data_IF_401694051227
#
_entry.id   IF_401694051227
#
_cell.length_a   1.000
_cell.length_b   1.000
_cell.length_c   1.000
_cell.angle_alpha   90.00
_cell.angle_beta   90.00
_cell.angle_gamma   90.00
#
_symmetry.space_group_name_H-M   'P 1'
#
loop_
_entity.id
_entity.type
_entity.pdbx_description
1 polymer ?
#
# COMPACT_ATOMS: atom_id res chain seq x y z
N UNK A 1 -67.40 15.24 -9.23
CA UNK A 1 -65.96 15.06 -9.74
C UNK A 1 -64.89 14.14 -8.58
N UNK A 2 -63.76 13.32 -9.13
CA UNK A 2 -63.47 12.17 -8.39
C UNK A 2 -62.52 13.18 -7.87
N UNK A 3 -62.15 12.52 -6.68
CA UNK A 3 -61.06 13.23 -5.50
C UNK A 3 -59.67 11.98 -5.65
N UNK A 4 -59.23 11.47 -6.92
CA UNK A 4 -57.80 10.79 -6.84
C UNK A 4 -57.28 10.33 -8.02
N UNK A 5 -56.58 11.77 -8.39
CA UNK A 5 -55.38 12.42 -9.15
C UNK A 5 -54.54 13.12 -8.55
N UNK A 6 -54.96 13.38 -7.57
CA UNK A 6 -53.76 14.42 -7.30
C UNK A 6 -52.55 14.29 -6.02
N UNK A 7 -52.77 13.15 -5.72
CA UNK A 7 -51.74 12.43 -4.93
C UNK A 7 -50.48 11.41 -5.66
N UNK A 8 -50.34 11.13 -6.91
CA UNK A 8 -49.32 10.32 -7.59
C UNK A 8 -48.58 11.21 -8.23
N UNK A 9 -48.75 12.38 -8.56
CA UNK A 9 -47.78 13.22 -8.61
C UNK A 9 -46.71 13.61 -8.14
N UNK A 10 -46.89 13.58 -6.50
CA UNK A 10 -46.22 14.55 -5.51
C UNK A 10 -45.37 12.91 -5.07
N UNK A 11 -45.60 11.83 -5.02
CA UNK A 11 -44.87 10.60 -4.68
C UNK A 11 -43.68 10.51 -5.66
N UNK A 12 -43.63 10.65 -7.26
CA UNK A 12 -43.04 11.11 -8.06
C UNK A 12 -41.68 11.70 -7.67
N UNK A 13 -41.92 12.70 -7.68
CA UNK A 13 -41.21 13.94 -7.08
C UNK A 13 -40.28 13.20 -6.17
N UNK A 14 -41.13 13.38 -5.07
CA UNK A 14 -40.31 12.54 -3.62
C UNK A 14 -39.03 11.49 -4.04
N UNK A 15 -39.17 10.72 -4.36
CA UNK A 15 -38.52 9.63 -5.27
C UNK A 15 -36.75 9.84 -5.38
N UNK A 16 -37.23 11.23 -6.41
CA UNK A 16 -35.95 11.84 -7.51
C UNK A 16 -35.27 12.39 -6.12
N UNK A 17 -35.42 13.21 -4.99
CA UNK A 17 -34.81 13.73 -4.18
C UNK A 17 -34.28 12.75 -3.22
N UNK A 18 -34.48 11.07 -3.12
CA UNK A 18 -33.89 9.92 -2.38
C UNK A 18 -33.07 9.41 -3.23
N UNK A 19 -32.23 9.77 -4.02
CA UNK A 19 -31.23 9.38 -4.44
C UNK A 19 -30.06 9.53 -3.83
N UNK A 20 -29.08 8.39 -2.97
CA UNK A 20 -27.92 9.22 -2.34
C UNK A 20 -27.12 8.72 -3.33
N UNK A 21 -26.77 10.25 -3.64
CA UNK A 21 -25.63 9.99 -4.93
C UNK A 21 -24.30 10.25 -3.65
N UNK A 22 -23.81 8.96 -2.65
CA UNK A 22 -22.67 8.41 -2.61
C UNK A 22 -21.62 8.33 -3.35
N UNK A 23 -21.23 9.61 -4.37
CA UNK A 23 -19.99 9.03 -4.35
C UNK A 23 -18.58 9.53 -3.89
N UNK A 24 -18.57 8.82 -2.67
CA UNK A 24 -17.44 8.28 -1.97
C UNK A 24 -16.26 7.41 -2.23
N UNK A 25 -16.00 8.58 -2.84
CA UNK A 25 -14.20 8.14 -3.44
C UNK A 25 -13.52 7.13 -2.31
N UNK A 26 -13.65 5.78 -2.17
CA UNK A 26 -12.75 5.82 -1.38
C UNK A 26 -11.26 5.65 -1.54
N UNK A 27 -10.89 6.47 -0.91
CA UNK A 27 -9.38 6.90 -1.03
C UNK A 27 -8.57 5.57 -0.44
N UNK A 28 -8.31 4.62 -1.16
CA UNK A 28 -7.51 3.28 -0.38
C UNK A 28 -6.03 4.12 -0.06
N UNK A 29 -5.70 3.74 1.16
CA UNK A 29 -4.14 4.00 1.46
C UNK A 29 -3.74 3.17 2.24
N UNK A 30 -2.18 3.27 1.29
CA UNK A 30 -0.97 1.41 1.89
C UNK A 30 -0.14 1.77 2.23
N UNK A 31 -0.19 2.22 3.50
CA UNK A 31 0.96 2.38 4.59
C UNK A 31 2.43 1.08 4.39
N UNK A 32 3.25 1.39 3.37
CA UNK A 32 4.45 0.49 3.79
C UNK A 32 5.59 1.11 3.93
N UNK A 33 6.18 0.34 5.23
CA UNK A 33 7.34 0.15 6.26
C UNK A 33 8.41 -0.56 5.50
N UNK A 34 9.36 -0.20 5.86
CA UNK A 34 11.05 -0.88 5.38
C UNK A 34 11.80 -0.25 6.92
N UNK A 35 12.04 -1.73 7.21
CA UNK A 35 13.41 -2.13 8.53
C UNK A 35 14.14 -2.17 8.13
N UNK A 36 15.96 -1.97 8.67
CA UNK A 36 16.41 -2.34 8.22
C UNK A 36 17.46 -3.36 9.38
N UNK A 37 17.25 -4.72 9.04
CA UNK A 37 17.75 -5.83 9.81
C UNK A 37 19.04 -6.92 8.97
N UNK A 38 20.14 -5.62 8.00
CA UNK A 38 20.65 -6.70 7.31
C UNK A 38 21.97 -7.03 8.45
N UNK A 39 22.93 -7.90 7.74
CA UNK A 39 23.99 -8.36 8.97
C UNK A 39 23.98 -8.33 10.43
N UNK A 40 22.63 -8.61 11.05
CA UNK A 40 22.57 -8.52 12.19
C UNK A 40 22.39 -7.19 13.27
N UNK A 41 22.08 -6.16 11.86
CA UNK A 41 22.09 -4.55 12.42
C UNK A 41 23.75 -4.12 12.45
N UNK A 42 24.36 -4.41 11.15
CA UNK A 42 26.32 -3.92 11.21
C UNK A 42 25.97 -3.47 9.72
N UNK A 43 25.18 -3.76 8.84
CA UNK A 43 25.11 -2.94 7.63
C UNK A 43 23.83 -1.65 7.46
N UNK A 44 24.55 -0.73 6.22
CA UNK A 44 24.11 0.27 5.71
C UNK A 44 22.78 0.06 4.93
N UNK A 45 21.58 0.61 4.70
CA UNK A 45 20.61 -0.35 3.66
C UNK A 45 20.36 1.17 3.04
N UNK A 46 20.49 1.19 1.71
CA UNK A 46 20.02 2.89 0.41
C UNK A 46 18.51 1.66 -0.09
N UNK A 47 17.68 2.63 -0.19
CA UNK A 47 16.37 2.53 -0.64
C UNK A 47 16.34 3.48 -1.79
N UNK A 48 15.65 2.95 -3.08
CA UNK A 48 15.48 3.49 -3.70
C UNK A 48 13.85 3.54 -4.35
N UNK A 49 12.88 4.08 -4.80
CA UNK A 49 11.63 3.88 -4.76
C UNK A 49 11.50 4.63 -5.97
N UNK A 50 11.26 4.67 -7.40
CA UNK A 50 11.38 5.85 -8.14
C UNK A 50 10.02 6.42 -8.37
N UNK A 51 9.08 4.99 -8.04
CA UNK A 51 7.91 5.49 -8.72
C UNK A 51 6.86 5.42 -7.29
N UNK A 52 7.07 5.56 -6.42
CA UNK A 52 6.27 5.70 -4.96
C UNK A 52 5.90 6.81 -4.71
N UNK A 53 6.48 7.58 -4.43
CA UNK A 53 6.05 9.62 -4.51
C UNK A 53 7.19 10.22 -4.75
N UNK A 54 6.65 11.04 -6.13
CA UNK A 54 8.02 11.94 -6.80
C UNK A 54 8.62 13.15 -5.58
N UNK A 55 7.92 13.34 -4.66
CA UNK A 55 7.88 14.20 -4.27
C UNK A 55 9.22 14.28 -2.27
N UNK A 56 9.32 12.54 -2.43
CA UNK A 56 10.32 12.17 -1.45
C UNK A 56 11.78 11.72 -2.48
N UNK A 57 12.88 12.26 -1.65
CA UNK A 57 13.85 11.89 -1.92
C UNK A 57 14.74 10.57 -2.76
N UNK A 58 14.85 10.73 -3.94
CA UNK A 58 15.10 9.42 -4.98
C UNK A 58 16.52 8.41 -3.67
N UNK A 59 16.92 8.31 -3.15
CA UNK A 59 17.56 7.55 -2.04
C UNK A 59 17.65 7.78 -0.39
N UNK A 60 17.31 6.90 0.18
CA UNK A 60 16.67 6.93 1.48
C UNK A 60 18.16 5.86 2.13
N UNK A 61 18.54 6.28 3.16
CA UNK A 61 20.09 5.46 3.75
C UNK A 61 19.69 5.46 5.20
N UNK A 62 19.11 4.14 5.07
CA UNK A 62 18.96 3.31 6.90
C UNK A 62 19.68 2.76 7.25
N UNK A 63 20.25 3.42 8.21
CA UNK A 63 21.09 2.81 9.67
C UNK A 63 20.50 1.59 9.94
N UNK A 64 21.36 0.72 10.86
CA UNK A 64 20.88 -0.51 11.44
C UNK A 64 19.80 -0.48 12.13
N UNK A 65 18.38 -1.12 12.29
CA UNK A 65 17.65 -0.57 13.61
C UNK A 65 16.76 0.60 13.11
N UNK A 66 17.29 1.25 11.91
CA UNK A 66 16.51 2.21 11.58
C UNK A 66 14.95 1.76 10.74
N UNK A 67 13.94 2.59 10.52
CA UNK A 67 13.20 2.37 9.27
C UNK A 67 12.47 3.33 8.69
N UNK A 68 11.71 3.47 7.50
CA UNK A 68 11.03 4.44 6.77
C UNK A 68 10.27 4.05 6.32
N UNK A 69 8.53 5.03 6.34
CA UNK A 69 7.40 4.81 6.22
C UNK A 69 7.22 5.95 4.76
N UNK A 70 6.32 4.53 4.04
CA UNK A 70 6.13 5.70 2.77
C UNK A 70 4.68 5.56 2.89
N UNK A 71 3.69 6.29 2.50
CA UNK A 71 2.04 6.62 2.39
C UNK A 71 1.68 6.55 0.61
N UNK A 72 1.09 5.66 0.08
CA UNK A 72 0.77 5.68 -0.99
C UNK A 72 -0.49 5.43 -1.16
N UNK A 73 -1.53 6.66 -1.86
CA UNK A 73 -2.67 6.60 -2.18
C UNK A 73 -3.59 6.76 -3.76
N UNK A 74 -2.63 6.26 -4.64
CA UNK A 74 -2.70 5.79 -6.13
C UNK A 74 -3.28 4.31 -6.22
N UNK A 75 -3.73 4.53 -7.30
CA UNK A 75 -4.40 3.19 -7.87
C UNK A 75 -3.27 2.23 -7.56
N UNK A 76 -3.32 0.90 -7.32
CA UNK A 76 -2.98 -0.74 -7.09
C UNK A 76 -3.73 -1.26 -8.22
N UNK A 77 -3.45 -1.93 -9.19
CA UNK A 77 -3.11 -3.39 -9.50
C UNK A 77 -1.92 -3.79 -9.66
N UNK A 78 -2.88 -5.86 -10.10
CA UNK A 78 -1.62 -6.41 -10.66
C UNK A 78 -0.29 -6.30 -11.61
N UNK A 79 -1.21 -5.57 -12.56
CA UNK A 79 -0.42 -4.60 -14.07
C UNK A 79 0.52 -3.72 -13.52
N UNK A 80 0.40 -2.94 -12.77
CA UNK A 80 1.10 -1.39 -12.28
C UNK A 80 1.26 -1.89 -10.91
N UNK A 81 2.69 -1.95 -10.97
CA UNK A 81 3.32 -2.08 -9.48
C UNK A 81 4.13 -0.68 -9.16
N UNK A 82 3.36 0.35 -8.52
CA UNK A 82 4.42 1.70 -9.03
C UNK A 82 5.22 1.36 -7.30
N UNK A 83 5.03 0.13 -6.12
CA UNK A 83 6.06 0.26 -5.00
C UNK A 83 7.32 -0.51 -5.49
N UNK A 84 7.79 -0.96 -6.78
CA UNK A 84 8.68 -1.57 -6.61
C UNK A 84 9.96 -0.66 -6.84
N UNK A 85 10.58 -1.16 -5.72
CA UNK A 85 12.00 -0.52 -4.81
C UNK A 85 13.04 -1.30 -5.38
N UNK A 86 14.04 -0.61 -5.09
CA UNK A 86 15.50 -0.88 -5.24
C UNK A 86 16.37 -0.68 -3.99
N UNK A 87 17.09 -2.21 -3.06
CA UNK A 87 17.44 -2.30 -2.07
C UNK A 87 19.02 -2.43 -2.24
N UNK A 88 20.15 -1.53 -1.88
CA UNK A 88 21.67 -1.81 -1.59
C UNK A 88 22.16 -1.66 -0.30
N UNK A 89 23.24 -2.45 -0.40
CA UNK A 89 23.87 -2.48 0.80
C UNK A 89 25.42 -2.93 0.12
N UNK A 90 26.98 -3.15 1.07
CA UNK A 90 27.91 -3.32 0.68
C UNK A 90 28.04 -4.56 0.07
N UNK A 91 28.37 -4.75 -1.35
CA UNK A 91 28.50 -6.12 -1.93
C UNK A 91 27.19 -6.72 -2.66
N UNK A 92 26.44 -6.23 -2.72
CA UNK A 92 24.58 -6.44 -2.97
C UNK A 92 23.52 -5.48 -3.35
N UNK A 93 23.06 -5.90 -4.73
CA UNK A 93 21.55 -5.21 -4.62
C UNK A 93 20.83 -5.69 -5.46
N UNK A 94 19.41 -5.45 -5.00
CA UNK A 94 18.19 -6.28 -5.17
C UNK A 94 16.78 -5.59 -5.54
N UNK A 95 15.92 -5.96 -5.99
CA UNK A 95 14.76 -5.60 -6.39
C UNK A 95 13.79 -5.94 -5.31
N UNK A 96 12.72 -4.98 -5.26
CA UNK A 96 11.95 -6.04 -4.50
C UNK A 96 9.86 -4.87 -4.57
N UNK A 97 9.10 -5.53 -5.09
CA UNK A 97 7.92 -5.12 -4.82
C UNK A 97 7.58 -5.15 -3.51
N UNK A 98 7.13 -3.92 -3.09
CA UNK A 98 7.07 -3.36 -1.69
C UNK A 98 5.21 -3.91 -1.24
N UNK A 99 4.65 -3.91 -2.26
CA UNK A 99 3.20 -4.25 -1.93
C UNK A 99 2.96 -5.12 -3.60
N UNK A 100 2.01 -6.28 -3.37
CA UNK A 100 1.59 -6.53 -4.42
C UNK A 100 -0.31 -7.00 -4.06
N UNK A 101 -0.99 -6.47 -4.98
CA UNK A 101 -2.33 -6.65 -4.38
C UNK A 101 -2.73 -8.42 -4.04
N UNK A 102 -2.13 -8.91 -5.27
CA UNK A 102 -2.43 -10.36 -5.15
C UNK A 102 -1.80 -11.33 -3.83
N UNK A 103 -0.80 -10.41 -2.97
CA UNK A 103 -0.08 -11.35 -2.29
C UNK A 103 -0.47 -10.57 -0.33
N UNK A 104 -0.58 -9.39 -0.74
CA UNK A 104 -0.44 -8.55 0.48
C UNK A 104 -1.57 -7.94 0.79
N UNK A 105 -3.00 -7.74 -0.24
CA UNK A 105 -4.47 -7.75 0.16
C UNK A 105 -4.23 -7.76 2.12
N UNK A 106 -3.78 -8.10 2.68
CA UNK A 106 -3.85 -9.02 4.30
C UNK A 106 -3.51 -7.71 5.12
N UNK A 107 -3.08 -6.88 4.55
CA UNK A 107 -2.27 -5.68 5.19
C UNK A 107 -2.63 -4.33 4.37
N UNK A 108 -3.40 -3.06 5.10
CA UNK A 108 -3.36 -1.93 5.37
C UNK A 108 -2.16 -1.32 5.60
N UNK A 109 -1.61 -1.96 6.43
CA UNK A 109 -0.36 -1.22 6.72
C UNK A 109 0.62 -2.74 6.57
N UNK A 110 1.97 -3.03 5.60
CA UNK A 110 2.65 -3.26 5.12
C UNK A 110 4.13 -2.87 6.31
N UNK A 111 4.70 -3.76 7.45
CA UNK A 111 5.94 -3.65 7.34
C UNK A 111 6.76 -4.88 7.17
N UNK A 112 7.46 -4.33 6.38
CA UNK A 112 8.51 -5.59 6.26
C UNK A 112 10.10 -5.09 6.71
N UNK A 113 10.76 -6.23 6.76
CA UNK A 113 11.94 -6.34 7.75
C UNK A 113 13.17 -6.68 6.66
N UNK A 114 13.97 -5.52 6.47
CA UNK A 114 14.75 -6.22 4.64
C UNK A 114 16.08 -6.80 5.45
N UNK A 115 16.45 -7.91 4.80
CA UNK A 115 17.45 -8.81 5.23
C UNK A 115 17.93 -9.54 4.41
N UNK A 116 19.17 -9.70 4.34
CA UNK A 116 20.08 -10.48 3.22
C UNK A 116 19.42 -11.65 2.49
N UNK A 117 18.34 -12.30 3.19
CA UNK A 117 17.81 -13.49 2.53
C UNK A 117 16.72 -13.34 1.43
N UNK A 118 16.20 -11.80 1.65
CA UNK A 118 15.05 -11.43 1.37
C UNK A 118 13.98 -10.21 2.78
N UNK A 119 13.10 -9.35 2.12
CA UNK A 119 12.24 -8.68 2.95
C UNK A 119 11.13 -10.05 3.57
N UNK A 120 11.19 -9.74 4.74
CA UNK A 120 10.02 -10.72 5.64
C UNK A 120 9.12 -9.44 6.16
N UNK A 121 7.76 -10.32 6.41
CA UNK A 121 6.26 -9.20 7.37
C UNK A 121 5.82 -10.63 7.77
N UNK A 122 5.08 -9.84 9.03
CA UNK A 122 4.25 -10.93 9.88
C UNK A 122 3.27 -10.85 9.49
N UNK A 123 2.56 -11.97 8.95
CA UNK A 123 1.08 -11.65 8.21
C UNK A 123 0.08 -12.13 9.72
N UNK A 124 -1.42 -11.45 9.22
CA UNK A 124 -2.32 -11.78 9.80
C UNK A 124 -3.54 -12.09 9.16
N UNK A 125 -4.32 -13.40 9.51
CA UNK A 125 -4.55 -13.21 10.51
C UNK A 125 -3.87 -14.98 11.17
N UNK A 126 -2.71 -15.40 10.20
CA UNK A 126 -1.70 -16.68 10.52
C UNK A 126 -0.61 -16.54 11.28
N UNK A 127 -0.24 -15.16 12.05
CA UNK A 127 0.87 -14.73 12.84
C UNK A 127 1.75 -15.73 12.37
N UNK A 128 2.32 -15.26 11.39
CA UNK A 128 3.23 -16.41 10.92
C UNK A 128 4.72 -15.37 10.03
N UNK A 129 5.71 -15.56 10.34
CA UNK A 129 6.61 -14.34 9.17
C UNK A 129 6.77 -15.06 8.16
N UNK A 130 6.53 -14.68 6.84
CA UNK A 130 6.36 -14.56 5.53
C UNK A 130 7.37 -13.62 5.44
N UNK A 131 8.82 -14.49 4.49
CA UNK A 131 9.64 -14.43 3.82
C UNK A 131 9.40 -14.39 2.16
N UNK A 132 10.30 -13.54 1.34
CA UNK A 132 10.53 -13.49 0.10
C UNK A 132 11.31 -13.12 -0.88
N UNK A 133 12.01 -14.23 -1.89
CA UNK A 133 12.85 -13.70 -2.43
C UNK A 133 13.17 -12.73 -3.06
N UNK A 134 14.11 -12.11 -3.24
CA UNK A 134 14.74 -11.03 -3.73
C UNK A 134 14.23 -11.30 -5.60
N UNK A 135 14.29 -10.11 -6.64
CA UNK A 135 14.16 -10.45 -7.78
C UNK A 135 15.46 -10.02 -8.29
#
# INVERSE_FOLDING_TARGET
MSFFTRSVSILWVLILFLSPTSNAVVVYQIIVVATNTLDNGSLNLTISCPYFDPTKPPYIHLRPGYQYEWIYSGDITPTHRPLLCFFAWEGAAHTFNMYDPTRDSDCEECNWYIGEKGPCRFRFPNREFACYNWF
#
